data_IF_365633134481
#
_entry.id   IF_365633134481
#
_cell.length_a   1.000
_cell.length_b   1.000
_cell.length_c   1.000
_cell.angle_alpha   90.00
_cell.angle_beta   90.00
_cell.angle_gamma   90.00
#
_symmetry.space_group_name_H-M   'P 1'
#
loop_
_entity.id
_entity.type
_entity.pdbx_description
1 polymer ?
#
# COMPACT_ATOMS: atom_id res chain seq x y z
N UNK A 1 4.75 -1.91 -29.34
CA UNK A 1 4.33 -0.85 -28.50
C UNK A 1 3.50 -2.28 -27.28
N UNK A 2 4.30 -2.34 -26.13
CA UNK A 2 3.64 -3.16 -25.01
C UNK A 2 2.21 -2.53 -24.59
N UNK A 3 1.02 -3.37 -24.68
CA UNK A 3 0.02 -3.03 -23.71
C UNK A 3 0.50 -2.89 -22.43
N UNK A 4 0.36 -2.01 -21.65
CA UNK A 4 1.28 -1.74 -19.94
C UNK A 4 0.17 -1.77 -19.13
N UNK A 5 -1.37 -1.41 -19.99
CA UNK A 5 -2.71 -1.16 -18.44
C UNK A 5 -3.07 -3.07 -18.14
N UNK A 6 -3.22 -2.39 -16.83
CA UNK A 6 -3.50 -4.13 -16.00
C UNK A 6 -5.00 -3.23 -15.45
N UNK A 7 -5.93 -3.94 -15.16
CA UNK A 7 -7.01 -4.29 -14.91
C UNK A 7 -7.07 -5.20 -13.36
N UNK A 8 -7.87 -4.39 -12.67
CA UNK A 8 -7.93 -4.75 -11.36
C UNK A 8 -9.13 -4.83 -10.95
N UNK A 9 -9.71 -5.53 -11.02
CA UNK A 9 -11.42 -5.87 -10.75
C UNK A 9 -12.63 -4.66 -10.76
N UNK A 10 -12.60 -4.10 -11.70
CA UNK A 10 -13.16 -2.59 -12.37
C UNK A 10 -12.41 -1.67 -11.85
N UNK A 11 -10.75 -1.87 -11.64
CA UNK A 11 -9.94 -0.73 -11.19
C UNK A 11 -9.42 -0.33 -12.35
N UNK A 12 -9.35 0.16 -13.48
CA UNK A 12 -8.29 -0.04 -14.75
C UNK A 12 -7.01 1.48 -14.12
N UNK A 13 -5.70 1.05 -14.22
CA UNK A 13 -4.47 1.50 -14.16
C UNK A 13 -3.61 1.65 -15.65
N UNK A 14 -3.40 2.81 -15.81
CA UNK A 14 -2.43 2.81 -17.45
C UNK A 14 -1.48 2.01 -17.51
N UNK A 15 -0.73 1.72 -16.11
CA UNK A 15 0.29 0.66 -15.96
C UNK A 15 0.11 -0.21 -14.46
N UNK A 16 1.41 -1.10 -14.38
CA UNK A 16 0.89 -1.90 -12.80
C UNK A 16 1.77 -0.89 -11.87
N UNK A 17 2.14 0.37 -12.42
CA UNK A 17 2.93 0.93 -11.19
C UNK A 17 2.36 2.02 -10.23
N UNK A 18 2.04 1.88 -8.76
CA UNK A 18 2.07 2.50 -8.12
C UNK A 18 2.42 3.31 -6.85
N UNK A 19 2.38 4.27 -6.16
CA UNK A 19 3.00 4.63 -4.81
C UNK A 19 2.16 4.65 -3.74
N UNK A 20 3.06 3.92 -2.85
CA UNK A 20 2.74 3.93 -1.77
C UNK A 20 2.26 4.72 -0.35
N UNK A 21 0.86 4.85 0.24
CA UNK A 21 0.69 5.11 1.17
C UNK A 21 1.90 5.78 2.32
N UNK A 22 1.65 7.09 2.66
CA UNK A 22 2.67 7.65 3.45
C UNK A 22 3.87 7.59 3.22
N UNK A 23 4.39 7.46 1.71
CA UNK A 23 5.87 8.04 1.21
C UNK A 23 5.61 8.80 0.44
N UNK A 24 4.17 9.55 0.08
CA UNK A 24 3.80 10.31 -1.38
C UNK A 24 3.25 11.13 -1.12
N UNK A 25 2.86 11.70 -0.10
CA UNK A 25 1.64 12.66 0.43
C UNK A 25 0.46 12.76 -0.17
N UNK A 26 0.12 13.42 -0.87
CA UNK A 26 -0.80 13.93 -1.22
C UNK A 26 -0.91 13.92 -3.12
N UNK A 27 0.39 14.10 -3.28
CA UNK A 27 1.34 13.87 -4.75
C UNK A 27 1.47 15.16 -4.93
N UNK A 28 0.58 16.04 -5.25
CA UNK A 28 0.91 17.63 -5.14
C UNK A 28 2.19 18.08 -4.56
N UNK A 29 2.75 17.62 -3.86
CA UNK A 29 4.17 18.02 -3.37
C UNK A 29 5.48 17.38 -3.96
N UNK A 30 4.76 16.56 -4.98
CA UNK A 30 5.82 15.44 -6.16
C UNK A 30 5.83 16.45 -7.14
N UNK A 31 5.09 17.00 -7.69
CA UNK A 31 4.58 17.26 -8.74
C UNK A 31 5.65 17.56 -10.15
N UNK A 32 6.89 17.92 -8.89
CA UNK A 32 7.93 18.84 -10.11
C UNK A 32 9.05 17.78 -10.24
N UNK A 33 8.43 16.80 -9.48
CA UNK A 33 10.09 15.58 -9.86
C UNK A 33 9.20 14.55 -10.53
N UNK A 34 7.52 14.29 -10.68
CA UNK A 34 6.77 13.07 -11.41
C UNK A 34 6.25 13.58 -11.76
N UNK A 35 5.92 13.09 -13.91
CA UNK A 35 5.02 12.85 -14.28
C UNK A 35 4.14 12.07 -14.18
N UNK A 36 2.70 12.60 -13.71
CA UNK A 36 1.88 11.67 -13.27
C UNK A 36 0.62 10.74 -14.50
N UNK A 37 1.17 11.76 -15.63
CA UNK A 37 0.74 10.53 -16.41
C UNK A 37 1.60 9.45 -17.37
N UNK A 38 2.73 9.33 -16.49
CA UNK A 38 3.46 8.15 -16.26
C UNK A 38 3.74 6.82 -15.26
N UNK A 39 2.68 6.87 -14.56
CA UNK A 39 2.37 6.39 -13.21
C UNK A 39 1.15 5.55 -13.18
N UNK A 40 0.62 4.50 -13.13
CA UNK A 40 -0.54 4.30 -12.63
C UNK A 40 -1.82 4.47 -12.03
N UNK A 41 -1.44 5.21 -10.77
CA UNK A 41 -1.90 5.98 -9.65
C UNK A 41 -0.73 6.17 -8.50
N UNK A 42 -1.40 6.82 -7.37
CA UNK A 42 -0.86 7.17 -6.53
C UNK A 42 -1.84 6.67 -5.16
N UNK A 43 -1.30 6.19 -4.02
CA UNK A 43 -1.71 6.08 -3.09
C UNK A 43 -1.91 7.02 -1.70
N UNK A 44 -2.29 7.90 -1.56
CA UNK A 44 -2.07 9.26 -0.83
C UNK A 44 -2.41 8.66 0.45
N UNK A 45 -2.38 9.60 1.60
CA UNK A 45 -1.48 9.61 2.85
C UNK A 45 -3.09 8.92 3.49
N UNK A 46 -2.97 8.06 4.32
CA UNK A 46 -3.61 7.45 5.44
C UNK A 46 -4.56 8.69 6.08
N UNK A 47 -5.95 8.32 5.75
CA UNK A 47 -6.36 9.35 6.11
C UNK A 47 -7.52 8.27 7.02
N UNK A 48 -7.57 8.88 8.42
CA UNK A 48 -8.69 8.39 9.53
C UNK A 48 -9.89 9.30 9.55
N UNK A 49 -10.75 9.16 10.16
CA UNK A 49 -12.32 9.94 10.16
C UNK A 49 -12.24 11.29 11.18
N UNK A 50 -11.20 10.97 12.32
CA UNK A 50 -11.04 12.40 12.69
C UNK A 50 -9.57 12.73 12.81
N UNK A 51 -8.89 13.64 13.52
CA UNK A 51 -7.72 14.10 13.29
C UNK A 51 -6.79 13.33 14.40
N UNK A 52 -5.32 13.46 13.86
CA UNK A 52 -4.65 12.79 14.26
C UNK A 52 -3.46 13.63 14.28
N UNK A 53 -2.75 13.79 15.32
CA UNK A 53 -1.37 14.77 15.31
C UNK A 53 -0.16 14.06 15.09
N UNK A 54 -0.02 12.42 15.40
CA UNK A 54 0.82 11.09 15.24
C UNK A 54 1.44 11.16 16.46
N UNK A 55 2.82 10.41 16.57
CA UNK A 55 3.23 10.05 18.10
C UNK A 55 4.42 10.87 17.96
N UNK A 56 4.72 11.03 19.25
CA UNK A 56 6.57 12.12 19.09
C UNK A 56 7.45 11.85 18.04
N UNK A 57 8.20 13.13 18.79
CA UNK A 57 9.33 12.61 17.80
C UNK A 57 10.61 11.93 18.80
N UNK A 58 11.49 11.49 18.13
CA UNK A 58 11.98 11.08 17.30
C UNK A 58 10.72 9.38 16.80
N UNK A 59 10.58 9.63 15.49
CA UNK A 59 9.37 8.74 15.09
C UNK A 59 9.78 8.18 13.67
N UNK A 60 10.55 8.39 13.21
CA UNK A 60 11.84 8.00 12.06
C UNK A 60 13.08 7.36 12.53
N UNK A 61 13.87 6.51 11.68
CA UNK A 61 15.36 5.86 12.29
C UNK A 61 15.91 5.59 10.94
N UNK A 62 16.70 5.38 10.36
CA UNK A 62 17.54 4.26 9.42
C UNK A 62 18.34 3.19 10.13
N UNK A 63 18.06 2.17 8.90
CA UNK A 63 18.76 1.20 9.55
C UNK A 63 19.37 0.93 8.08
N UNK A 64 20.26 -0.31 8.06
CA UNK A 64 21.10 -1.24 7.22
C UNK A 64 20.17 -1.55 6.04
N UNK A 65 20.36 -0.97 5.01
CA UNK A 65 19.26 -1.09 3.60
C UNK A 65 17.69 -0.82 3.86
N UNK A 66 17.41 0.01 4.88
CA UNK A 66 16.23 0.42 5.00
C UNK A 66 15.52 1.59 6.10
N UNK A 67 14.70 1.93 6.65
CA UNK A 67 14.23 2.62 7.67
C UNK A 67 13.26 1.93 8.91
N UNK A 68 13.10 2.49 9.56
CA UNK A 68 11.90 1.97 11.02
C UNK A 68 11.16 3.52 10.69
N UNK A 69 10.26 3.43 11.05
CA UNK A 69 8.94 4.99 11.00
C UNK A 69 8.24 3.98 12.20
N UNK A 70 7.43 5.14 13.16
CA UNK A 70 6.24 5.22 13.62
C UNK A 70 5.57 6.59 13.71
N UNK A 71 4.86 7.04 12.46
CA UNK A 71 4.63 8.36 12.43
C UNK A 71 3.24 8.49 13.36
N UNK A 72 2.36 7.24 13.17
CA UNK A 72 1.53 7.60 14.04
C UNK A 72 -0.20 7.58 13.27
N UNK A 73 0.23 7.27 12.11
CA UNK A 73 -1.47 7.92 11.36
C UNK A 73 -1.38 9.69 11.32
N UNK A 74 -0.44 10.64 11.31
CA UNK A 74 -0.80 11.96 11.35
C UNK A 74 -1.54 12.13 10.49
N UNK A 75 -3.01 12.90 10.31
CA UNK A 75 -3.23 13.77 9.44
C UNK A 75 -4.30 14.54 9.64
N UNK A 76 -5.70 15.13 8.84
CA UNK A 76 -5.92 16.16 9.41
C UNK A 76 -7.74 15.36 9.60
N UNK A 77 -8.03 14.37 8.78
CA UNK A 77 -9.38 13.96 9.26
C UNK A 77 -10.47 14.04 7.70
N UNK A 78 -10.97 13.08 7.80
CA UNK A 78 -11.78 12.88 6.27
C UNK A 78 -12.36 13.98 5.89
N UNK A 79 -13.01 14.57 6.57
CA UNK A 79 -13.87 15.78 6.62
C UNK A 79 -12.83 17.06 6.01
N UNK A 80 -11.27 17.14 6.30
CA UNK A 80 -10.97 18.29 6.10
C UNK A 80 -10.01 17.55 4.79
N UNK A 81 -9.70 16.34 4.52
CA UNK A 81 -9.31 15.59 3.12
C UNK A 81 -10.42 15.95 2.14
N UNK A 82 -11.75 15.99 2.32
CA UNK A 82 -12.86 16.13 1.01
C UNK A 82 -12.91 17.60 0.69
N UNK A 83 -12.48 18.23 1.99
CA UNK A 83 -13.23 19.94 1.98
C UNK A 83 -11.56 20.67 1.26
N UNK A 84 -10.11 20.08 1.50
CA UNK A 84 -9.44 20.88 1.60
C UNK A 84 -8.33 20.38 0.73
N UNK A 85 -8.53 19.32 0.40
CA UNK A 85 -7.21 18.24 0.14
C UNK A 85 -8.00 17.59 -1.75
N UNK A 86 -9.00 17.07 -1.36
CA UNK A 86 -9.45 16.14 -2.93
C UNK A 86 -9.56 17.00 -3.98
N UNK A 87 -10.28 18.69 -3.72
CA UNK A 87 -9.75 19.31 -4.68
C UNK A 87 -9.26 19.70 -5.25
N UNK A 88 -7.81 19.38 -5.11
CA UNK A 88 -6.90 20.31 -5.42
C UNK A 88 -5.99 18.55 -5.94
N UNK A 89 -6.50 17.31 -5.89
CA UNK A 89 -5.65 16.76 -6.44
C UNK A 89 -6.82 15.19 -7.20
N UNK A 90 -8.37 15.79 -7.38
CA UNK A 90 -9.14 15.42 -7.85
C UNK A 90 -9.07 15.13 -9.53
N UNK A 91 -8.10 15.80 -10.29
CA UNK A 91 -8.04 16.37 -11.96
C UNK A 91 -6.65 15.74 -11.91
N UNK A 92 -5.87 15.05 -10.65
CA UNK A 92 -4.42 14.55 -11.44
C UNK A 92 -4.38 13.85 -12.54
N UNK A 93 -3.52 13.96 -13.60
CA UNK A 93 -3.53 12.70 -14.88
C UNK A 93 -2.84 11.48 -14.29
N UNK A 94 -3.47 10.85 -12.98
CA UNK A 94 -3.37 9.53 -12.95
C UNK A 94 -4.67 9.32 -11.64
N UNK A 95 -4.78 7.65 -11.45
CA UNK A 95 -5.64 7.31 -10.56
C UNK A 95 -5.11 7.68 -8.83
N UNK A 96 -5.80 8.28 -8.34
CA UNK A 96 -6.10 8.98 -6.62
C UNK A 96 -6.76 7.78 -6.32
N UNK A 97 -5.43 7.12 -5.52
CA UNK A 97 -6.63 5.90 -4.23
C UNK A 97 -6.25 7.12 -3.20
N UNK A 98 -6.93 6.50 -2.09
CA UNK A 98 -7.39 6.90 -0.36
C UNK A 98 -7.01 5.85 -0.03
N UNK A 99 -5.79 5.90 1.04
CA UNK A 99 -5.53 4.62 2.31
C UNK A 99 -6.62 5.10 3.42
N UNK A 100 -7.28 4.40 3.82
CA UNK A 100 -8.23 4.42 4.88
C UNK A 100 -8.07 3.45 5.94
N UNK A 101 -7.75 3.69 7.23
CA UNK A 101 -7.50 3.50 8.53
C UNK A 101 -8.39 3.96 9.74
N UNK A 102 -8.78 3.54 10.48
CA UNK A 102 -9.73 3.23 11.70
C UNK A 102 -8.78 2.92 13.12
N UNK A 103 -9.28 3.48 13.87
CA UNK A 103 -9.73 2.52 15.56
C UNK A 103 -10.43 1.78 16.02
N UNK A 104 -11.54 2.02 15.30
CA UNK A 104 -12.77 1.03 15.74
C UNK A 104 -13.39 0.72 14.12
N UNK A 105 -14.64 -0.41 14.09
CA UNK A 105 -15.05 -0.62 12.92
C UNK A 105 -15.97 0.93 12.37
N UNK A 106 -16.38 1.22 13.69
CA UNK A 106 -17.27 2.36 13.17
C UNK A 106 -16.13 4.04 12.57
N UNK A 107 -15.16 3.48 12.97
CA UNK A 107 -14.26 4.68 12.75
C UNK A 107 -13.67 4.22 10.71
N UNK A 108 -13.50 3.41 10.68
CA UNK A 108 -13.26 2.57 9.22
C UNK A 108 -14.37 2.79 8.16
N UNK A 109 -15.36 2.92 8.78
CA UNK A 109 -17.51 2.72 8.17
C UNK A 109 -17.31 4.64 7.69
N UNK A 110 -17.26 4.95 8.62
CA UNK A 110 -17.59 6.65 8.45
C UNK A 110 -16.68 7.06 7.36
N UNK A 111 -15.37 6.60 7.89
CA UNK A 111 -13.93 7.31 6.77
C UNK A 111 -14.46 7.11 5.56
N UNK A 112 -14.86 5.38 5.20
CA UNK A 112 -15.04 5.17 3.99
C UNK A 112 -16.38 5.66 3.29
N UNK A 113 -17.55 6.25 3.98
CA UNK A 113 -18.77 6.79 3.52
C UNK A 113 -18.51 8.28 3.26
N UNK A 114 -17.53 8.82 3.96
CA UNK A 114 -16.84 10.17 3.41
C UNK A 114 -16.23 10.03 1.89
N UNK A 115 -15.23 9.27 1.81
CA UNK A 115 -14.63 8.73 0.67
C UNK A 115 -15.43 8.44 -0.56
N UNK A 116 -16.31 7.86 -0.08
CA UNK A 116 -17.36 6.95 -1.21
C UNK A 116 -18.07 8.27 -1.89
N UNK A 117 -18.07 9.22 -1.26
CA UNK A 117 -19.18 10.35 -1.90
C UNK A 117 -18.17 11.32 -2.95
N UNK A 118 -16.78 10.76 -2.95
CA UNK A 118 -15.72 11.50 -3.70
C UNK A 118 -15.71 11.09 -5.19
N UNK A 119 -16.65 11.68 -6.22
CA UNK A 119 -16.32 11.06 -7.41
C UNK A 119 -15.55 10.38 -8.31
N UNK A 120 -14.03 11.53 -8.09
CA UNK A 120 -12.89 11.07 -8.77
C UNK A 120 -12.31 10.10 -7.74
N UNK A 121 -12.42 9.89 -6.80
CA UNK A 121 -11.91 8.92 -6.02
C UNK A 121 -12.34 7.18 -6.25
N UNK A 122 -11.48 6.73 -7.29
CA UNK A 122 -12.02 5.17 -8.06
C UNK A 122 -11.85 4.66 -6.82
N UNK A 123 -11.09 3.86 -5.50
CA UNK A 123 -10.49 3.01 -5.30
C UNK A 123 -10.08 3.71 -3.67
N UNK A 124 -10.88 2.92 -2.71
CA UNK A 124 -9.79 2.88 -1.17
C UNK A 124 -8.98 1.96 -1.29
N UNK A 125 -8.11 2.01 -0.31
CA UNK A 125 -6.89 1.14 0.16
C UNK A 125 -6.99 1.02 1.30
N UNK A 126 -8.00 -0.32 2.47
CA UNK A 126 -8.22 -0.16 3.43
C UNK A 126 -7.39 -0.97 4.44
N UNK A 127 -6.43 0.08 5.17
CA UNK A 127 -5.10 -0.41 6.39
C UNK A 127 -5.29 -0.64 7.52
N UNK A 128 -5.91 -1.81 7.45
CA UNK A 128 -6.21 -2.68 8.95
C UNK A 128 -5.05 -3.37 9.60
N UNK A 129 -4.02 -2.80 9.16
CA UNK A 129 -2.32 -3.01 9.84
C UNK A 129 -2.16 -1.93 11.50
N UNK A 130 -3.03 -0.72 11.52
CA UNK A 130 -2.92 -0.28 12.34
C UNK A 130 -3.68 -0.84 14.18
N UNK A 131 -2.45 -0.83 14.92
CA UNK A 131 -2.50 -1.38 16.39
C UNK A 131 -3.67 -0.61 16.70
N UNK A 132 -4.69 -1.71 16.99
CA UNK A 132 -5.98 -0.59 18.28
C UNK A 132 -5.27 -0.48 20.13
N UNK A 133 -4.60 0.78 20.21
CA UNK A 133 -4.78 1.05 21.20
C UNK A 133 -5.81 1.12 21.99
N UNK A 134 -7.31 0.94 22.46
CA UNK A 134 -8.27 0.97 23.30
C UNK A 134 -8.75 -0.43 23.29
N UNK A 135 -8.41 -1.09 22.50
CA UNK A 135 -9.02 -2.92 22.68
C UNK A 135 -8.01 -3.95 22.90
N UNK A 136 -6.82 -3.81 23.74
CA UNK A 136 -5.84 -4.54 24.22
C UNK A 136 -4.92 -4.78 22.74
N UNK A 137 -4.76 -4.12 22.10
CA UNK A 137 -3.43 -3.71 21.14
C UNK A 137 -3.06 -5.08 20.00
N UNK A 138 -4.43 -5.27 19.65
CA UNK A 138 -4.75 -6.19 18.19
C UNK A 138 -5.35 -5.51 17.28
N UNK A 139 -4.24 -5.50 16.18
CA UNK A 139 -5.03 -4.95 15.25
C UNK A 139 -5.84 -5.69 14.45
N UNK A 140 -7.33 -5.29 13.59
CA UNK A 140 -7.72 -6.39 13.34
C UNK A 140 -7.40 -6.79 11.97
N UNK A 141 -6.14 -6.77 10.89
CA UNK A 141 -5.18 -7.36 10.03
C UNK A 141 -4.96 -8.48 10.52
N UNK A 142 -4.56 -8.95 11.99
CA UNK A 142 -3.67 -10.44 12.60
C UNK A 142 -4.53 -11.56 12.57
N UNK A 143 -5.94 -11.41 12.97
CA UNK A 143 -6.67 -12.29 12.71
C UNK A 143 -7.35 -12.65 11.52
N UNK A 144 -8.30 -13.59 10.74
CA UNK A 144 -9.19 -13.98 10.17
C UNK A 144 -10.42 -13.20 10.68
N UNK A 145 -10.94 -13.38 11.61
CA UNK A 145 -12.40 -12.30 12.39
C UNK A 145 -12.19 -11.40 12.17
N UNK A 146 -10.92 -10.76 12.94
CA UNK A 146 -10.60 -9.10 12.94
C UNK A 146 -10.46 -8.68 11.22
N UNK A 147 -10.29 -9.00 10.23
CA UNK A 147 -10.12 -8.68 8.92
C UNK A 147 -11.72 -8.99 7.93
N UNK A 148 -12.14 -10.38 8.11
CA UNK A 148 -13.73 -10.15 7.64
C UNK A 148 -14.82 -9.02 8.74
N UNK A 149 -14.49 -8.68 9.99
CA UNK A 149 -15.70 -7.83 10.58
C UNK A 149 -15.17 -6.42 9.96
N UNK A 150 -14.29 -6.06 9.83
CA UNK A 150 -13.57 -4.95 9.17
C UNK A 150 -14.28 -4.70 7.55
N UNK A 151 -13.88 -5.78 6.77
CA UNK A 151 -13.82 -5.55 5.31
C UNK A 151 -15.68 -5.47 5.23
N UNK A 152 -15.90 -6.61 5.38
CA UNK A 152 -17.47 -6.73 5.74
C UNK A 152 -18.57 -5.45 6.01
N UNK A 153 -17.69 -4.78 7.30
CA UNK A 153 -18.67 -3.26 7.49
C UNK A 153 -18.32 -2.19 6.31
N UNK A 154 -17.15 -2.28 6.20
CA UNK A 154 -16.89 -1.05 4.93
C UNK A 154 -17.37 -1.43 4.06
N UNK A 155 -17.40 -2.63 3.57
CA UNK A 155 -18.04 -3.04 1.82
C UNK A 155 -19.71 -2.90 1.65
N UNK A 156 -20.40 -2.34 3.35
CA UNK A 156 -21.89 -2.47 3.16
C UNK A 156 -22.19 -0.67 2.75
N UNK A 157 -21.10 -0.17 2.55
CA UNK A 157 -21.28 1.31 2.74
C UNK A 157 -20.34 1.85 1.51
N UNK A 158 -19.10 1.23 0.94
CA UNK A 158 -18.18 1.59 -0.19
C UNK A 158 -18.23 0.67 -0.95
N UNK A 159 -18.99 1.12 -2.74
CA UNK A 159 -19.45 0.28 -3.72
C UNK A 159 -17.98 0.64 -5.04
N UNK A 160 -17.23 1.19 -4.41
CA UNK A 160 -16.19 1.29 -5.57
C UNK A 160 -14.74 0.20 -5.46
N UNK A 161 -14.01 0.68 -6.27
CA UNK A 161 -13.12 -0.50 -5.60
C UNK A 161 -12.30 -0.56 -4.13
N UNK A 162 -12.00 -1.65 -3.61
CA UNK A 162 -11.84 -2.13 -1.63
C UNK A 162 -10.57 -2.85 -1.99
N UNK A 163 -10.06 -2.18 -2.05
CA UNK A 163 -8.43 -2.88 -1.62
C UNK A 163 -8.22 -3.37 -0.67
N UNK A 164 -7.47 -4.50 0.13
CA UNK A 164 -7.20 -4.41 1.50
C UNK A 164 -5.73 -4.62 2.11
N UNK A 165 -4.61 -3.81 2.58
CA UNK A 165 -3.40 -3.82 2.94
C UNK A 165 -3.37 -4.51 4.17
N UNK A 166 -2.50 -5.75 3.79
CA UNK A 166 -2.34 -6.90 4.66
C UNK A 166 -0.65 -6.46 5.64
N UNK A 167 -0.98 -6.82 6.87
CA UNK A 167 0.22 -6.77 7.77
C UNK A 167 0.77 -8.34 7.16
N UNK A 168 2.33 -8.14 7.21
CA UNK A 168 3.39 -8.90 7.24
C UNK A 168 3.41 -9.65 8.63
N UNK A 169 2.77 -9.46 9.89
CA UNK A 169 3.07 -9.62 11.38
C UNK A 169 2.48 -10.70 12.00
N UNK A 170 1.92 -11.94 10.90
CA UNK A 170 1.10 -12.49 11.14
C UNK A 170 1.79 -14.14 11.09
N UNK A 171 0.68 -15.02 11.19
CA UNK A 171 1.66 -16.50 11.10
C UNK A 171 1.68 -17.31 9.78
N UNK A 172 0.13 -16.82 8.91
CA UNK A 172 -0.21 -17.18 7.58
C UNK A 172 -0.74 -15.95 6.95
N UNK A 173 0.23 -15.23 6.31
CA UNK A 173 -0.52 -14.08 5.38
C UNK A 173 -1.92 -14.76 4.44
N UNK A 174 -1.78 -15.76 3.50
CA UNK A 174 -2.67 -16.53 2.89
C UNK A 174 -4.12 -16.56 3.69
N UNK A 175 -4.00 -16.90 4.67
CA UNK A 175 -5.27 -17.33 5.66
C UNK A 175 -6.18 -15.76 5.79
N UNK A 176 -5.20 -14.59 6.21
CA UNK A 176 -5.41 -13.47 6.42
C UNK A 176 -6.10 -12.64 4.77
N UNK A 177 -5.52 -13.12 3.38
CA UNK A 177 -5.90 -12.65 2.13
C UNK A 177 -7.29 -13.57 2.05
N UNK A 178 -7.60 -14.84 2.29
CA UNK A 178 -8.72 -15.51 1.53
C UNK A 178 -9.93 -14.80 2.29
N UNK A 179 -9.29 -14.31 4.03
CA UNK A 179 -10.60 -14.21 4.80
C UNK A 179 -11.09 -12.84 4.07
N UNK A 180 -10.12 -12.00 3.70
CA UNK A 180 -10.36 -10.41 3.23
C UNK A 180 -11.13 -10.64 1.90
N UNK A 181 -10.69 -11.71 0.58
CA UNK A 181 -11.53 -12.15 0.19
C UNK A 181 -13.25 -12.81 -0.13
N UNK A 182 -13.14 -13.77 0.77
CA UNK A 182 -14.32 -14.05 1.14
C UNK A 182 -15.08 -12.84 2.03
N UNK A 183 -14.99 -11.53 2.07
CA UNK A 183 -15.67 -10.60 2.63
C UNK A 183 -16.02 -9.78 2.08
N UNK A 184 -15.55 -9.23 0.49
CA UNK A 184 -15.60 -8.58 -0.39
C UNK A 184 -14.85 -7.69 -0.86
N UNK A 185 -13.47 -7.81 -0.51
CA UNK A 185 -12.29 -7.37 -1.03
C UNK A 185 -12.33 -7.50 -2.30
N UNK A 186 -12.14 -6.67 -3.54
CA UNK A 186 -11.89 -6.56 -4.67
C UNK A 186 -10.03 -6.81 -5.02
N UNK A 187 -9.60 -6.28 -4.54
CA UNK A 187 -7.91 -6.46 -4.16
C UNK A 187 -7.46 -6.63 -2.96
N UNK A 188 -5.96 -7.55 -2.95
CA UNK A 188 -5.42 -7.57 -1.33
C UNK A 188 -4.06 -6.79 -1.80
N UNK A 189 -2.89 -5.65 -1.03
CA UNK A 189 -2.36 -4.79 -1.32
C UNK A 189 -1.09 -5.82 -0.17
N UNK A 190 0.08 -5.74 -0.22
CA UNK A 190 0.99 -6.20 0.69
C UNK A 190 2.55 -6.50 0.21
N UNK A 191 3.58 -5.91 1.17
CA UNK A 191 3.15 -6.13 2.31
C UNK A 191 2.85 -4.71 3.34
N UNK A 192 2.31 -4.32 4.30
CA UNK A 192 2.43 -3.27 5.08
C UNK A 192 3.55 -3.54 6.23
N UNK A 193 4.64 -2.63 6.85
CA UNK A 193 5.92 -2.55 7.23
C UNK A 193 6.05 -3.68 8.30
N UNK A 194 6.81 -4.72 8.45
CA UNK A 194 7.69 -5.38 9.42
C UNK A 194 7.61 -4.82 10.80
N UNK A 195 7.32 -5.11 12.04
CA UNK A 195 7.61 -4.56 13.10
C UNK A 195 9.36 -4.98 13.46
N UNK A 196 9.84 -3.82 13.70
CA UNK A 196 11.65 -4.05 14.41
C UNK A 196 11.66 -2.83 15.03
N UNK A 197 13.04 -2.88 15.66
CA UNK A 197 13.68 -1.76 16.76
C UNK A 197 15.03 -1.69 16.42
N UNK A 198 15.50 -0.29 16.77
CA UNK A 198 16.54 -0.20 16.93
C UNK A 198 17.16 0.79 18.06
N UNK A 199 18.23 0.12 18.69
CA UNK A 199 19.00 1.41 19.80
C UNK A 199 20.24 1.98 19.43
N UNK A 200 20.22 2.89 20.23
CA UNK A 200 21.66 3.71 20.47
C UNK A 200 22.29 3.03 21.43
N UNK A 201 23.52 2.29 21.11
CA UNK A 201 23.79 1.75 22.00
C UNK A 201 24.85 2.47 22.97
N UNK A 202 25.31 3.91 22.51
CA UNK A 202 25.93 4.80 23.25
C UNK A 202 25.03 5.35 24.43
N UNK A 203 23.96 5.82 24.49
CA UNK A 203 22.91 6.61 24.79
C UNK A 203 22.48 5.25 25.64
N UNK A 204 22.01 4.27 25.47
CA UNK A 204 21.41 2.75 25.61
C UNK A 204 19.71 3.19 26.01
N UNK A 205 19.65 3.89 24.17
CA UNK A 205 18.28 4.61 24.32
C UNK A 205 17.24 3.78 22.84
N UNK A 206 16.15 3.16 23.19
CA UNK A 206 15.54 3.17 21.53
C UNK A 206 15.74 4.14 20.76
N UNK A 207 16.26 4.64 19.49
CA UNK A 207 16.14 5.36 18.30
C UNK A 207 14.47 6.57 18.08
N UNK A 208 13.97 5.28 18.22
CA UNK A 208 12.08 5.80 18.32
C UNK A 208 11.57 5.88 19.62
N UNK A 209 10.91 6.71 19.43
CA UNK A 209 9.89 7.42 20.78
C UNK A 209 9.11 6.16 21.19
N UNK A 210 8.40 5.56 20.27
CA UNK A 210 7.21 4.36 20.52
C UNK A 210 8.70 2.55 20.79
N UNK A 211 9.74 3.15 20.86
CA UNK A 211 10.34 1.79 21.04
C UNK A 211 10.92 0.86 19.98
N UNK A 212 9.68 0.56 19.49
CA UNK A 212 9.47 -0.02 18.43
C UNK A 212 8.92 0.52 17.06
N UNK A 213 9.19 -0.16 15.99
CA UNK A 213 8.06 0.57 14.65
C UNK A 213 8.16 -0.27 13.45
N UNK A 214 7.70 0.55 12.57
CA UNK A 214 7.77 -0.56 10.85
C UNK A 214 8.59 -0.22 9.94
N UNK A 215 9.55 -1.49 10.17
CA UNK A 215 10.84 -1.65 9.31
C UNK A 215 10.00 -1.68 7.92
N UNK A 216 10.78 -0.99 6.65
CA UNK A 216 10.65 -1.09 5.50
C UNK A 216 11.75 -0.61 4.38
N UNK A 217 11.71 -0.82 3.54
CA UNK A 217 13.08 -0.41 2.54
C UNK A 217 13.64 -1.97 1.84
N UNK A 218 14.60 -1.92 1.07
CA UNK A 218 15.01 -2.66 0.44
C UNK A 218 15.50 -4.10 1.35
N UNK A 219 15.93 -3.99 2.37
CA UNK A 219 15.71 -5.05 3.77
C UNK A 219 14.71 -6.03 3.29
N UNK A 220 13.46 -5.84 3.25
CA UNK A 220 12.57 -6.08 3.44
C UNK A 220 11.75 -7.15 2.45
N UNK A 221 12.60 -6.91 0.91
CA UNK A 221 11.88 -7.38 0.10
C UNK A 221 12.05 -8.90 -0.30
N UNK A 222 12.99 -9.64 0.40
CA UNK A 222 12.94 -10.90 -0.06
C UNK A 222 11.23 -11.38 1.25
N UNK A 223 10.88 -10.93 1.96
CA UNK A 223 9.90 -11.35 2.56
C UNK A 223 8.61 -10.96 2.19
N UNK A 224 8.72 -9.95 1.45
CA UNK A 224 7.77 -9.12 0.64
C UNK A 224 7.13 -10.05 -0.56
N UNK A 225 8.46 -10.40 -1.25
CA UNK A 225 8.27 -11.15 -2.70
C UNK A 225 7.61 -12.33 -1.95
N UNK A 226 8.04 -13.58 -0.95
CA UNK A 226 7.53 -14.42 -0.56
C UNK A 226 6.47 -14.61 -0.31
N UNK A 227 5.80 -13.41 0.58
CA UNK A 227 4.77 -13.30 1.19
C UNK A 227 3.31 -12.90 -0.23
N UNK A 228 4.25 -12.59 -1.26
CA UNK A 228 3.22 -12.39 -2.25
C UNK A 228 2.81 -13.16 -3.33
N UNK A 229 4.22 -14.04 -3.49
CA UNK A 229 4.25 -16.00 -4.27
C UNK A 229 2.64 -16.66 -3.05
N UNK A 230 2.97 -16.69 -1.82
CA UNK A 230 1.44 -17.75 -1.10
C UNK A 230 0.88 -16.60 -1.44
N UNK A 231 0.06 -15.83 -1.20
CA UNK A 231 -1.26 -15.28 -2.05
C UNK A 231 -1.41 -15.13 -2.93
N UNK A 232 -0.45 -15.51 -4.16
CA UNK A 232 -1.10 -15.31 -5.22
C UNK A 232 -1.39 -17.01 -5.12
N UNK A 233 -1.00 -18.34 -4.32
CA UNK A 233 -1.27 -19.68 -4.69
C UNK A 233 -2.69 -20.01 -3.86
N UNK A 234 -3.11 -18.91 -3.19
CA UNK A 234 -4.21 -18.97 -1.96
C UNK A 234 -5.35 -18.13 -2.63
N UNK A 235 -5.47 -17.03 -3.42
CA UNK A 235 -6.65 -16.23 -3.53
C UNK A 235 -6.62 -15.91 -5.01
N UNK A 236 -8.21 -15.78 -5.87
CA UNK A 236 -8.42 -15.60 -6.80
C UNK A 236 -8.05 -13.47 -7.31
N UNK A 237 -8.15 -13.02 -6.60
CA UNK A 237 -8.25 -11.37 -6.45
C UNK A 237 -7.22 -10.96 -7.08
N UNK A 238 -6.96 -9.81 -7.75
CA UNK A 238 -5.43 -8.95 -7.89
C UNK A 238 -5.01 -8.95 -6.75
N UNK A 239 -3.88 -9.31 -6.67
CA UNK A 239 -2.64 -8.76 -5.80
C UNK A 239 -1.63 -7.29 -6.13
N UNK A 240 -1.77 -6.49 -5.31
CA UNK A 240 -0.74 -5.43 -5.17
C UNK A 240 0.11 -5.65 -4.60
N UNK A 241 1.83 -6.08 -5.02
CA UNK A 241 2.86 -6.15 -4.32
C UNK A 241 3.41 -4.39 -3.67
N UNK A 242 4.54 -4.85 -2.63
CA UNK A 242 4.70 -3.97 -2.35
C UNK A 242 5.78 -4.25 -0.99
N UNK A 243 6.82 -3.61 -0.61
CA UNK A 243 7.93 -4.17 -0.28
C UNK A 243 9.45 -3.89 0.01
N UNK A 244 10.26 -3.02 -0.75
CA UNK A 244 11.88 -3.20 -0.99
C UNK A 244 11.65 -2.94 -2.68
N UNK A 245 11.01 -2.70 -3.50
CA UNK A 245 10.66 -2.40 -4.94
C UNK A 245 11.61 -0.92 -4.90
N UNK A 246 12.77 -0.98 -5.07
CA UNK A 246 13.30 0.38 -5.46
C UNK A 246 13.96 0.06 -7.37
N UNK A 247 13.92 -0.63 -8.14
CA UNK A 247 14.33 -0.85 -9.57
C UNK A 247 13.08 -1.69 -10.01
N UNK A 248 13.10 -1.50 -11.71
CA UNK A 248 12.43 -2.20 -12.13
C UNK A 248 12.39 -3.63 -12.17
N UNK A 249 13.47 -4.25 -11.78
CA UNK A 249 13.97 -5.54 -12.01
C UNK A 249 13.26 -6.14 -10.69
N UNK A 250 13.56 -5.05 -9.63
CA UNK A 250 12.38 -5.78 -8.37
C UNK A 250 11.05 -5.46 -8.36
N UNK A 251 10.31 -4.72 -9.40
CA UNK A 251 8.85 -4.68 -9.80
C UNK A 251 8.66 -6.12 -10.49
N UNK A 252 9.45 -6.32 -11.11
CA UNK A 252 9.10 -7.50 -12.25
C UNK A 252 9.40 -8.71 -11.62
N UNK A 253 10.00 -8.79 -10.53
CA UNK A 253 10.23 -10.04 -9.46
C UNK A 253 8.77 -10.37 -8.90
N UNK A 254 8.26 -9.41 -8.47
CA UNK A 254 7.17 -9.18 -7.95
C UNK A 254 5.87 -9.60 -9.00
N UNK A 255 6.12 -9.07 -9.83
CA UNK A 255 4.71 -9.68 -11.06
C UNK A 255 5.10 -11.14 -11.19
N UNK A 256 5.86 -11.35 -11.74
CA UNK A 256 6.86 -12.73 -11.65
C UNK A 256 6.00 -13.38 -10.35
N UNK A 257 6.07 -13.06 -9.38
CA UNK A 257 5.86 -13.98 -8.33
C UNK A 257 4.28 -14.12 -7.92
N UNK A 258 3.55 -13.53 -9.08
CA UNK A 258 1.64 -13.26 -8.83
C UNK A 258 1.11 -11.81 -8.75
N UNK A 259 1.93 -10.99 -8.56
CA UNK A 259 1.51 -9.63 -8.40
C UNK A 259 0.48 -8.86 -9.59
N UNK A 260 -0.62 -8.82 -9.74
CA UNK A 260 -1.01 -7.82 -11.14
C UNK A 260 -0.56 -6.28 -11.01
N UNK A 261 -0.33 -5.23 -10.09
CA UNK A 261 0.85 -4.43 -9.65
C UNK A 261 1.62 -3.99 -8.60
N UNK A 262 2.11 -3.08 -8.53
CA UNK A 262 3.20 -2.80 -7.52
C UNK A 262 2.70 -1.72 -6.77
N UNK A 263 3.42 -1.52 -5.37
CA UNK A 263 3.58 0.14 -4.84
C UNK A 263 5.05 0.10 -4.57
N UNK A 264 5.83 2.09 -5.06
CA UNK A 264 6.83 2.15 -4.23
C UNK A 264 6.82 2.88 -3.26
N UNK A 265 7.34 2.25 -1.84
CA UNK A 265 7.24 2.84 -0.58
C UNK A 265 8.81 4.00 -0.68
N UNK A 266 9.63 3.26 0.31
CA UNK A 266 10.64 3.93 0.95
C UNK A 266 11.60 4.52 -0.58
N UNK A 267 11.61 4.23 -1.30
CA UNK A 267 12.54 4.04 -2.42
C UNK A 267 12.07 5.81 -2.80
N UNK A 268 10.30 6.22 -2.70
CA UNK A 268 9.90 7.61 -2.98
C UNK A 268 11.06 8.84 -2.18
N UNK A 269 11.35 8.20 -1.17
CA UNK A 269 12.33 9.45 -0.15
C UNK A 269 14.33 9.48 -0.80
N UNK A 270 14.36 8.65 -1.63
CA UNK A 270 15.69 8.55 -2.08
C UNK A 270 15.78 9.23 -3.46
N UNK A 271 14.75 8.51 -4.31
CA UNK A 271 14.78 8.81 -5.73
C UNK A 271 13.02 9.36 -5.87
N UNK A 272 12.62 10.68 -5.66
CA UNK A 272 10.73 10.76 -6.33
C UNK A 272 10.48 10.90 -7.20
N UNK A 273 11.11 10.33 -8.38
CA UNK A 273 11.01 9.86 -9.64
C UNK A 273 11.39 8.46 -10.43
N UNK A 274 11.31 7.75 -9.06
CA UNK A 274 11.43 6.51 -9.14
C UNK A 274 10.28 5.86 -9.79
N UNK A 275 9.14 5.96 -9.58
CA UNK A 275 7.58 5.10 -9.96
C UNK A 275 7.35 5.27 -11.45
N UNK A 276 8.29 6.65 -12.02
CA UNK A 276 8.36 6.13 -13.72
C UNK A 276 9.08 5.70 -13.93
N UNK A 277 10.28 5.69 -13.12
CA UNK A 277 11.01 5.37 -14.18
C UNK A 277 11.61 3.41 -13.90
N UNK A 278 10.84 2.83 -12.64
CA UNK A 278 10.43 2.08 -12.99
C UNK A 278 9.08 1.06 -13.83
N UNK A 279 8.04 1.94 -14.25
CA UNK A 279 6.86 1.91 -14.86
C UNK A 279 7.77 1.60 -16.66
N UNK A 280 9.03 2.85 -17.09
CA UNK A 280 9.20 2.65 -17.96
C UNK A 280 10.24 1.30 -18.54
N UNK A 281 11.15 0.93 -17.15
CA UNK A 281 11.91 -0.12 -16.90
C UNK A 281 11.08 -1.67 -17.26
N UNK A 282 9.72 -1.60 -16.46
CA UNK A 282 8.68 -3.00 -16.61
C UNK A 282 8.39 -3.04 -18.72
N UNK A 283 7.95 -2.07 -19.15
CA UNK A 283 7.81 -1.68 -20.21
C UNK A 283 9.07 -2.12 -21.74
N UNK A 284 10.43 -1.71 -21.21
CA UNK A 284 11.43 -1.94 -21.29
C UNK A 284 12.03 -4.06 -21.69
N UNK A 285 11.55 -4.25 -20.12
CA UNK A 285 11.63 -5.58 -20.34
C UNK A 285 10.87 -6.44 -21.03
N UNK A 286 9.31 -5.95 -20.98
CA UNK A 286 8.28 -6.65 -21.99
C UNK A 286 8.82 -6.85 -23.29
N UNK A 287 9.40 -5.79 -23.99
CA UNK A 287 9.65 -5.50 -25.23
C UNK A 287 10.82 -6.34 -25.43
N UNK A 288 11.48 -6.26 -24.81
CA UNK A 288 13.02 -7.03 -24.81
C UNK A 288 12.82 -8.67 -24.85
N UNK A 289 11.57 -9.15 -23.90
CA UNK A 289 11.05 -10.51 -23.46
C UNK A 289 10.29 -11.21 -24.79
N UNK A 290 9.92 -9.85 -25.25
CA UNK A 290 9.04 -10.10 -26.30
C UNK A 290 7.29 -10.62 -25.57
N UNK A 291 6.99 -10.09 -24.43
CA UNK A 291 5.60 -9.91 -24.01
C UNK A 291 5.00 -8.90 -24.57
N UNK A 292 3.90 -9.33 -25.30
CA UNK A 292 2.58 -8.27 -25.96
C UNK A 292 2.24 -7.44 -24.60
N UNK A 293 1.96 -7.60 -23.36
CA UNK A 293 1.20 -7.39 -22.28
C UNK A 293 1.59 -7.31 -21.15
N UNK A 294 2.06 -6.59 -20.12
CA UNK A 294 2.61 -6.51 -18.92
C UNK A 294 1.58 -7.35 -18.26
N UNK A 295 0.57 -7.69 -18.24
CA UNK A 295 -0.28 -8.93 -17.41
C UNK A 295 0.43 -10.27 -17.67
N UNK A 296 0.98 -10.21 -18.96
CA UNK A 296 1.64 -11.76 -18.84
C UNK A 296 2.53 -12.47 -18.07
N UNK A 297 3.20 -10.84 -17.26
CA UNK A 297 3.89 -11.62 -16.49
C UNK A 297 3.71 -11.92 -15.29
N UNK A 298 2.52 -11.63 -14.48
CA UNK A 298 1.65 -12.23 -13.69
C UNK A 298 1.56 -13.26 -13.34
N UNK A 299 2.51 -13.92 -12.51
CA UNK A 299 2.32 -15.35 -12.15
C UNK A 299 3.52 -16.35 -13.11
N UNK A 300 4.11 -15.68 -14.27
CA UNK A 300 4.82 -16.40 -15.09
C UNK A 300 6.82 -16.51 -14.52
N UNK A 301 6.75 -17.02 -13.33
CA UNK A 301 7.47 -17.62 -12.37
C UNK A 301 7.74 -18.95 -13.10
N UNK A 302 8.74 -19.35 -13.37
CA UNK A 302 9.08 -20.59 -13.81
C UNK A 302 9.74 -21.48 -12.32
N UNK A 303 8.98 -22.20 -11.91
CA UNK A 303 10.06 -23.45 -10.74
C UNK A 303 10.10 -24.40 -10.74
N UNK A 304 10.16 -25.20 -12.08
CA UNK A 304 10.46 -25.96 -12.82
C UNK A 304 12.19 -26.80 -13.16
#
# INVERSE_FOLDING_TARGET
MVNTRVELKGLSLRNPVLTASGTFGYGEEFADFVDFSKIGGIIVKGTTIHHREGNPYPRMAETPSGMLNAVGLQNKGAAYFAEHIYPRIANMDTNVLVNVSGSTIEDYVACAEVIQSLDNIPAIELNVSCPNVKQGGMAFGVTTDGISKVVEAVRKVYHKHLMVKLSPNVTSIADIAKAAEASGADSVSLINTLMGMAIDAEKRRPKLSTITGGLSGACVKPVALRMVWQVSKAVQIPIIGLGGISSAEDAIEFLLAGASAIEIGTANFIDPSISQKVAAGIEDYCERHGFASVSELTGALITD
#
